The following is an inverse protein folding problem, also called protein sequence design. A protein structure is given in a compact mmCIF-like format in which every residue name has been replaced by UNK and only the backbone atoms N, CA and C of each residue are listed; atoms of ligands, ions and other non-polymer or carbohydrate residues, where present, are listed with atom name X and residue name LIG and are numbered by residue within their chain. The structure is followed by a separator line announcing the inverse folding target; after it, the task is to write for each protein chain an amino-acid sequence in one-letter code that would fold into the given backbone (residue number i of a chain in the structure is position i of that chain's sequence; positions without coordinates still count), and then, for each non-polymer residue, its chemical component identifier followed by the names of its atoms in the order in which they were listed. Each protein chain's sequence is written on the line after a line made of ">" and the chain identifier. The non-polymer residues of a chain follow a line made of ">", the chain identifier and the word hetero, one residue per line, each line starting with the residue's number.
data_IF_957427831319
#
_entry.id   IF_957427831319
#
_cell.length_a   1.000
_cell.length_b   1.000
_cell.length_c   1.000
_cell.angle_alpha   90.00
_cell.angle_beta   90.00
_cell.angle_gamma   90.00
#
_symmetry.space_group_name_H-M   'P 1'
#
loop_
_entity.id
_entity.type
_entity.pdbx_description
1 polymer ?
#
# COMPACT_ATOMS: atom_id res chain seq x y z
N UNK A 1 23.22 -5.11 -2.68
CA UNK A 1 22.20 -4.76 -1.38
C UNK A 1 22.55 -5.63 -0.24
N UNK A 2 22.63 -5.01 0.75
CA UNK A 2 22.86 -5.73 2.32
C UNK A 2 21.28 -5.80 2.95
N UNK A 3 20.71 -7.28 3.20
CA UNK A 3 19.43 -7.18 3.65
C UNK A 3 19.42 -7.02 4.85
N UNK A 4 18.55 -6.74 5.40
CA UNK A 4 18.53 -6.56 7.12
C UNK A 4 18.10 -8.19 7.13
N UNK A 5 18.54 -8.01 8.64
CA UNK A 5 18.62 -9.52 9.54
C UNK A 5 17.72 -9.25 10.20
N UNK A 6 16.14 -10.09 10.58
CA UNK A 6 15.38 -10.27 11.92
C UNK A 6 15.69 -11.76 12.73
N UNK A 7 15.76 -11.49 13.59
CA UNK A 7 15.75 -13.05 14.32
C UNK A 7 14.26 -13.13 14.52
N UNK A 8 13.52 -14.39 13.78
CA UNK A 8 12.75 -15.00 13.84
C UNK A 8 11.96 -15.20 15.16
N UNK A 9 12.76 -15.65 16.05
CA UNK A 9 12.05 -15.54 17.99
C UNK A 9 11.04 -13.94 18.41
N UNK A 10 11.64 -12.75 17.81
CA UNK A 10 11.17 -11.91 17.78
C UNK A 10 9.34 -11.28 17.26
N UNK A 11 9.42 -12.21 16.46
CA UNK A 11 8.08 -12.18 15.53
C UNK A 11 7.49 -12.77 16.02
N UNK A 12 7.66 -13.74 16.62
CA UNK A 12 6.68 -14.86 17.30
C UNK A 12 6.23 -14.32 18.70
N UNK A 13 7.06 -13.56 19.67
CA UNK A 13 6.71 -12.99 20.78
C UNK A 13 5.98 -10.87 20.57
N UNK A 14 5.46 -10.55 19.43
CA UNK A 14 4.80 -9.89 19.13
C UNK A 14 5.65 -8.65 19.34
N UNK A 15 6.84 -8.37 20.15
CA UNK A 15 7.56 -7.26 20.45
C UNK A 15 8.84 -7.26 19.10
N UNK A 16 8.12 -5.88 18.19
CA UNK A 16 9.19 -5.70 16.94
C UNK A 16 10.51 -4.78 17.19
N UNK A 17 11.35 -5.41 17.66
CA UNK A 17 12.78 -4.58 17.56
C UNK A 17 13.61 -4.96 16.76
N UNK A 18 13.35 -4.24 15.81
CA UNK A 18 15.04 -4.47 14.91
C UNK A 18 16.06 -4.81 15.29
N UNK A 19 16.97 -5.44 15.23
CA UNK A 19 18.31 -5.50 15.25
C UNK A 19 18.74 -5.13 13.49
N UNK A 20 19.21 -4.20 13.40
CA UNK A 20 20.10 -4.10 12.17
C UNK A 20 21.21 -4.57 12.04
N UNK A 21 21.66 -5.17 11.05
CA UNK A 21 22.95 -5.43 10.77
C UNK A 21 24.01 -4.36 10.91
N UNK A 22 24.91 -4.31 11.56
CA UNK A 22 25.82 -3.37 11.55
C UNK A 22 25.83 -2.44 10.79
N UNK A 23 25.58 -2.42 9.35
CA UNK A 23 25.63 -1.65 7.81
C UNK A 23 24.22 -0.83 7.94
N UNK A 24 22.82 -1.01 8.86
CA UNK A 24 22.19 -0.22 8.90
C UNK A 24 21.77 0.36 10.41
N UNK A 25 22.52 0.78 11.01
CA UNK A 25 22.52 1.36 12.09
C UNK A 25 22.65 2.69 11.92
N UNK A 26 22.53 3.12 10.85
CA UNK A 26 22.56 4.67 10.16
C UNK A 26 20.65 5.11 10.20
N UNK A 27 19.97 3.59 9.38
CA UNK A 27 18.58 3.65 8.82
C UNK A 27 17.98 3.65 10.70
N UNK A 28 18.61 2.58 11.03
CA UNK A 28 18.00 2.31 12.27
C UNK A 28 18.01 3.75 13.56
N UNK A 29 18.80 4.60 13.16
CA UNK A 29 19.12 5.41 14.10
C UNK A 29 17.83 6.53 13.40
N UNK A 30 17.77 6.73 12.30
CA UNK A 30 16.96 7.31 11.48
C UNK A 30 15.43 6.97 11.67
N UNK A 31 15.30 6.22 11.94
CA UNK A 31 13.64 5.66 12.75
C UNK A 31 13.27 5.49 13.87
N UNK A 32 14.32 5.32 14.86
CA UNK A 32 14.25 5.42 16.40
C UNK A 32 14.52 6.64 16.81
N UNK A 33 14.93 7.75 16.57
CA UNK A 33 15.30 9.35 16.81
C UNK A 33 14.32 10.31 16.35
N UNK A 34 13.94 9.60 15.09
CA UNK A 34 12.64 10.47 14.76
C UNK A 34 11.34 10.62 15.60
N UNK A 35 10.88 11.87 15.90
CA UNK A 35 9.72 12.09 16.97
C UNK A 35 8.45 11.54 16.52
N UNK A 36 8.32 11.29 15.24
CA UNK A 36 7.41 10.48 14.17
C UNK A 36 7.38 8.85 14.70
N UNK A 37 8.50 8.35 14.93
CA UNK A 37 8.49 6.88 15.79
C UNK A 37 8.46 6.22 17.06
N UNK A 38 8.32 7.84 17.89
CA UNK A 38 7.55 7.62 19.38
C UNK A 38 6.04 7.10 19.84
N UNK A 39 5.45 7.07 18.33
CA UNK A 39 4.14 6.32 18.36
C UNK A 39 4.34 4.78 18.83
N UNK A 40 3.56 4.24 19.65
CA UNK A 40 3.25 3.13 19.92
C UNK A 40 3.12 2.47 18.51
N UNK A 41 4.19 1.51 17.89
CA UNK A 41 3.98 0.56 16.76
C UNK A 41 3.04 -0.80 17.16
N UNK A 42 2.39 -0.93 16.40
CA UNK A 42 1.29 -2.08 16.03
C UNK A 42 2.41 -3.24 16.43
N UNK A 43 1.91 -4.22 17.29
CA UNK A 43 2.91 -5.24 17.68
C UNK A 43 2.48 -6.31 15.95
N UNK A 44 3.24 -7.33 15.84
CA UNK A 44 3.25 -8.16 15.00
C UNK A 44 1.63 -9.19 15.76
N UNK A 45 1.41 -9.49 16.91
CA UNK A 45 -0.11 -10.12 17.47
C UNK A 45 -1.17 -9.41 17.25
N UNK A 46 -1.06 -8.13 17.45
CA UNK A 46 -1.88 -7.33 16.99
C UNK A 46 -2.84 -7.49 15.45
N UNK A 47 -1.22 -7.43 14.66
CA UNK A 47 -1.60 -7.28 12.70
C UNK A 47 -2.28 -8.35 12.80
N UNK A 48 -1.83 -9.87 13.48
CA UNK A 48 -2.35 -10.79 12.88
C UNK A 48 -3.72 -11.25 13.47
N UNK A 49 -3.93 -10.77 14.38
CA UNK A 49 -5.40 -10.28 14.98
C UNK A 49 -6.16 -9.60 14.17
N UNK A 50 -5.74 -8.30 13.85
CA UNK A 50 -6.45 -7.86 12.97
C UNK A 50 -6.80 -8.13 11.31
N UNK A 51 -5.87 -9.12 10.73
CA UNK A 51 -5.96 -9.52 9.73
C UNK A 51 -7.15 -11.04 10.18
N UNK A 52 -6.59 -11.75 10.91
CA UNK A 52 -7.91 -12.63 11.58
C UNK A 52 -9.49 -12.24 11.92
N UNK A 53 -9.39 -11.19 12.28
CA UNK A 53 -10.78 -10.94 12.65
C UNK A 53 -11.36 -9.56 11.54
N UNK A 54 -10.49 -8.97 10.55
CA UNK A 54 -11.15 -8.49 9.92
C UNK A 54 -12.56 -8.68 8.89
N UNK A 55 -13.80 -7.74 9.04
CA UNK A 55 -14.74 -7.94 8.41
C UNK A 55 -14.26 -7.84 6.97
N UNK A 56 -13.23 -7.54 6.57
CA UNK A 56 -12.88 -7.19 5.56
C UNK A 56 -12.45 -8.47 4.77
N UNK A 57 -11.99 -8.58 5.24
CA UNK A 57 -11.16 -10.28 4.98
C UNK A 57 -11.76 -11.00 3.66
N UNK A 58 -13.23 -11.01 3.76
CA UNK A 58 -13.50 -12.05 2.75
C UNK A 58 -13.69 -11.33 1.28
N UNK A 59 -14.43 -10.22 1.66
CA UNK A 59 -13.87 -8.99 0.52
C UNK A 59 -12.45 -9.11 -0.04
N UNK A 60 -11.07 -8.86 0.75
CA UNK A 60 -10.07 -9.32 -0.18
C UNK A 60 -9.96 -10.16 -0.46
N UNK A 61 -10.23 -11.87 -0.15
CA UNK A 61 -9.94 -12.73 -0.56
C UNK A 61 -10.42 -13.07 -2.03
N UNK A 62 -12.26 -13.27 -1.95
CA UNK A 62 -12.25 -12.87 -3.22
C UNK A 62 -11.70 -11.76 -4.32
N UNK A 63 -11.41 -10.54 -4.12
CA UNK A 63 -10.66 -10.26 -4.95
C UNK A 63 -9.46 -11.01 -5.56
N UNK A 64 -8.72 -11.00 -4.49
CA UNK A 64 -7.14 -11.73 -5.07
C UNK A 64 -7.60 -13.07 -5.76
N UNK A 65 -8.83 -13.90 -5.40
CA UNK A 65 -9.01 -15.12 -6.33
C UNK A 65 -9.21 -14.63 -7.81
N UNK A 66 -10.26 -13.50 -8.11
CA UNK A 66 -10.64 -13.06 -9.06
C UNK A 66 -9.52 -12.24 -9.58
N UNK A 67 -8.44 -11.46 -9.25
CA UNK A 67 -7.71 -10.87 -9.76
C UNK A 67 -6.61 -11.39 -11.27
N UNK A 68 -6.91 -10.43 -12.16
CA UNK A 68 -6.10 -10.92 -13.61
C UNK A 68 -4.50 -11.09 -13.62
N UNK A 69 -4.19 -11.63 -13.28
CA UNK A 69 -2.58 -11.44 -13.52
C UNK A 69 -1.93 -11.28 -14.81
N UNK A 70 -2.28 -11.41 -15.82
CA UNK A 70 -2.24 -11.22 -17.05
C UNK A 70 -2.09 -9.76 -17.53
N UNK A 71 -2.11 -8.80 -16.66
CA UNK A 71 -2.34 -7.65 -16.88
C UNK A 71 -1.15 -6.95 -16.23
N UNK A 72 -0.58 -7.63 -15.62
CA UNK A 72 0.31 -7.05 -14.67
C UNK A 72 2.11 -6.99 -15.84
N UNK A 73 3.01 -6.28 -15.33
CA UNK A 73 4.28 -6.80 -16.12
C UNK A 73 4.95 -7.33 -14.93
N UNK A 74 5.73 -8.30 -15.52
CA UNK A 74 6.79 -9.38 -15.04
C UNK A 74 7.48 -7.71 -14.72
N UNK A 75 7.95 -8.08 -13.67
CA UNK A 75 8.88 -6.81 -12.71
C UNK A 75 9.31 -7.46 -11.10
N UNK A 76 10.46 -7.26 -10.91
CA UNK A 76 10.86 -7.83 -9.39
C UNK A 76 10.88 -6.27 -8.41
N UNK A 77 10.29 -5.34 -9.35
CA UNK A 77 10.37 -4.22 -8.15
C UNK A 77 8.40 -3.85 -8.42
N UNK A 78 7.95 -3.62 -9.53
CA UNK A 78 6.53 -3.58 -9.33
C UNK A 78 5.34 -4.64 -9.99
N UNK A 79 5.94 -5.93 -9.99
CA UNK A 79 5.44 -6.87 -10.27
C UNK A 79 4.50 -7.57 -9.01
N UNK A 80 4.03 -8.81 -9.36
CA UNK A 80 2.60 -9.34 -8.49
C UNK A 80 3.09 -9.22 -6.96
N UNK A 81 4.26 -9.59 -6.47
CA UNK A 81 4.83 -9.46 -5.40
C UNK A 81 4.68 -8.28 -4.52
N UNK A 82 4.84 -7.31 -4.85
CA UNK A 82 4.42 -6.04 -5.16
C UNK A 82 2.86 -5.77 -4.66
N UNK A 83 2.39 -5.78 -5.91
CA UNK A 83 0.90 -5.71 -5.79
C UNK A 83 0.33 -6.62 -4.20
N UNK A 84 0.87 -7.56 -4.06
CA UNK A 84 0.30 -8.53 -3.01
C UNK A 84 0.55 -8.15 -1.60
N UNK A 85 1.59 -7.49 -1.50
CA UNK A 85 2.35 -7.00 -0.17
C UNK A 85 1.12 -5.60 0.10
N UNK A 86 1.21 -4.54 -1.26
CA UNK A 86 0.51 -3.54 -1.05
C UNK A 86 -0.86 -3.73 -1.23
N UNK A 87 -1.51 -4.75 -1.13
CA UNK A 87 -3.16 -5.11 -0.90
C UNK A 87 -2.82 -5.05 0.52
N UNK A 88 -2.06 -6.11 1.04
CA UNK A 88 -2.30 -6.62 2.22
C UNK A 88 -1.94 -5.40 3.29
N UNK A 89 -1.29 -4.71 3.32
CA UNK A 89 -1.02 -3.09 3.75
C UNK A 89 -2.33 -2.47 3.66
N UNK A 90 -2.67 -2.22 2.41
CA UNK A 90 -4.00 -1.88 2.61
C UNK A 90 -5.69 -2.20 3.15
N UNK A 91 -5.62 -3.80 3.64
CA UNK A 91 -6.45 -4.29 4.02
C UNK A 91 -6.07 -4.15 5.75
N UNK A 92 -4.97 -4.32 6.33
CA UNK A 92 -4.63 -4.07 7.51
C UNK A 92 -4.95 -2.38 7.98
N UNK A 93 -4.62 -1.00 7.69
CA UNK A 93 -5.05 0.19 7.42
C UNK A 93 -6.85 0.15 7.26
N UNK A 94 -7.01 -0.14 6.04
CA UNK A 94 -8.35 -0.08 6.32
C UNK A 94 -9.05 -0.85 7.57
N UNK A 95 -8.82 -2.22 8.25
CA UNK A 95 -9.56 -2.53 9.34
C UNK A 95 -9.27 -1.65 10.61
N UNK A 96 -7.64 -1.24 10.63
CA UNK A 96 -7.87 -0.10 11.45
C UNK A 96 -8.12 1.16 11.89
N UNK A 97 -8.55 1.46 10.55
CA UNK A 97 -9.25 2.68 9.73
C UNK A 97 -10.67 2.68 10.11
N UNK A 98 -11.43 1.67 10.15
CA UNK A 98 -12.62 0.99 10.28
C UNK A 98 -13.54 1.66 8.73
N UNK A 99 -12.69 1.03 7.87
CA UNK A 99 -13.45 1.65 6.80
C UNK A 99 -14.45 1.03 5.92
N UNK A 100 -15.30 1.13 5.67
CA UNK A 100 -16.51 0.72 5.01
C UNK A 100 -16.29 -0.22 4.30
N UNK A 101 -16.95 -1.87 3.88
CA UNK A 101 -16.58 -2.26 2.61
C UNK A 101 -17.03 -2.06 1.64
N UNK A 102 -17.72 -1.03 1.14
CA UNK A 102 -18.02 -0.56 -0.19
C UNK A 102 -16.87 0.37 -0.53
N UNK A 103 -16.03 1.01 -0.05
CA UNK A 103 -14.91 1.81 0.42
C UNK A 103 -13.61 1.02 0.20
N UNK A 104 -13.54 0.14 0.61
CA UNK A 104 -12.97 -1.28 0.59
C UNK A 104 -12.40 -1.42 -0.52
N UNK A 105 -13.34 -2.18 -0.94
CA UNK A 105 -13.67 -2.70 -2.28
C UNK A 105 -13.00 -1.36 -3.31
N UNK A 106 -13.59 -0.08 -3.28
CA UNK A 106 -12.88 1.05 -4.57
C UNK A 106 -11.41 1.13 -4.35
N UNK A 107 -11.01 1.14 -2.96
CA UNK A 107 -9.43 0.69 -2.93
C UNK A 107 -8.86 -0.34 -3.26
N UNK A 108 -9.40 -1.57 -3.12
CA UNK A 108 -9.16 -2.90 -3.61
C UNK A 108 -8.56 -2.71 -4.31
N UNK A 109 -9.72 -2.43 -5.69
CA UNK A 109 -9.55 -2.63 -6.80
C UNK A 109 -8.47 -0.99 -7.53
N UNK A 110 -8.37 0.08 -7.10
CA UNK A 110 -7.46 0.20 -7.02
C UNK A 110 -5.88 0.00 -7.16
N UNK A 111 -5.91 -0.22 -5.92
CA UNK A 111 -4.13 -1.18 -5.24
C UNK A 111 -4.27 -2.19 -6.10
N UNK A 112 -5.10 -3.08 -6.53
CA UNK A 112 -4.34 -4.14 -7.71
C UNK A 112 -4.20 -3.78 -8.94
N UNK A 113 -4.78 -2.57 -9.52
CA UNK A 113 -4.55 -2.28 -11.01
C UNK A 113 -3.82 -0.85 -11.04
N UNK A 114 -3.20 -0.51 -9.83
CA UNK A 114 -2.07 0.95 -9.81
C UNK A 114 -1.17 1.21 -10.72
N UNK A 115 -0.81 -0.48 -10.97
CA UNK A 115 0.71 -0.05 -11.84
C UNK A 115 0.70 -0.84 -12.96
N UNK A 116 -0.76 -0.93 -13.51
CA UNK A 116 -0.85 -2.06 -14.78
C UNK A 116 -0.62 -1.16 -16.52
N UNK A 117 -0.06 0.10 -15.86
CA UNK A 117 0.16 1.13 -17.28
C UNK A 117 1.47 1.09 -17.12
N UNK A 118 2.60 0.60 -16.16
CA UNK A 118 3.44 0.47 -16.45
C UNK A 118 4.20 0.13 -17.37
N UNK A 119 5.35 0.11 -18.39
CA UNK A 119 6.02 -0.41 -18.99
C UNK A 119 7.41 -0.83 -19.24
N UNK A 120 7.87 -0.34 -17.97
CA UNK A 120 9.44 -0.28 -17.19
C UNK A 120 9.30 0.10 -15.91
N UNK A 121 10.48 -0.22 -15.42
CA UNK A 121 10.58 0.00 -13.27
C UNK A 121 11.05 1.56 -13.37
N UNK A 122 11.61 2.11 -14.01
CA UNK A 122 11.69 4.09 -14.57
C UNK A 122 10.56 4.71 -13.81
N UNK A 123 11.24 5.63 -13.22
CA UNK A 123 9.98 6.59 -12.59
C UNK A 123 9.25 7.27 -13.94
N UNK A 124 7.82 6.98 -13.42
CA UNK A 124 6.99 7.14 -14.71
C UNK A 124 5.69 8.12 -13.94
N UNK A 125 5.41 9.75 -13.62
CA UNK A 125 4.33 9.87 -13.36
C UNK A 125 2.59 9.98 -13.98
N UNK A 126 2.97 8.91 -15.82
CA UNK A 126 2.04 8.54 -16.35
C UNK A 126 0.77 7.39 -15.96
N UNK A 127 2.27 6.44 -15.57
CA UNK A 127 1.77 4.96 -15.38
C UNK A 127 0.52 4.78 -15.05
N UNK A 128 -0.51 5.50 -13.81
CA UNK A 128 -1.55 5.64 -13.39
C UNK A 128 -2.55 5.77 -14.17
N UNK A 129 -2.41 7.00 -15.21
CA UNK A 129 -3.52 7.23 -16.78
C UNK A 129 -2.72 6.27 -17.58
N UNK A 130 -2.14 5.87 -17.86
CA UNK A 130 -1.83 4.58 -18.67
C UNK A 130 -2.75 3.43 -18.34
N UNK A 131 -2.78 2.67 -16.94
CA UNK A 131 -3.67 1.61 -16.53
C UNK A 131 -5.28 1.78 -16.64
N UNK A 132 -5.66 3.14 -16.75
CA UNK A 132 -7.47 3.46 -16.97
C UNK A 132 -7.75 2.30 -18.21
N UNK A 133 -6.92 2.78 -19.39
CA UNK A 133 -7.07 2.07 -21.39
C UNK A 133 -7.38 0.58 -20.79
N UNK A 134 -7.07 -0.21 -19.56
CA UNK A 134 -6.87 -1.31 -19.27
C UNK A 134 -8.04 -1.76 -18.73
N UNK A 135 -9.23 -0.45 -17.72
CA UNK A 135 -10.11 -1.12 -16.63
C UNK A 135 -11.17 -1.04 -17.29
N UNK A 136 -11.15 -1.46 -18.54
CA UNK A 136 -12.86 -1.30 -19.19
C UNK A 136 -13.57 -2.76 -18.36
N UNK A 137 -13.44 -3.64 -17.98
CA UNK A 137 -13.96 -4.75 -17.44
C UNK A 137 -14.32 -4.16 -16.32
N UNK A 138 -13.99 -2.72 -15.04
CA UNK A 138 -14.76 -2.50 -13.97
C UNK A 138 -15.94 -1.98 -14.32
N UNK A 139 -16.19 -1.27 -15.60
CA UNK A 139 -17.43 -0.37 -15.99
C UNK A 139 -18.62 -1.41 -15.62
N UNK A 140 -18.26 -2.88 -15.88
CA UNK A 140 -19.40 -3.62 -15.47
C UNK A 140 -19.79 -3.89 -14.17
N UNK A 141 -18.62 -3.60 -13.70
CA UNK A 141 -18.92 -4.43 -12.01
C UNK A 141 -19.51 -3.02 -11.39
N UNK A 142 -18.80 -1.78 -12.02
CA UNK A 142 -19.34 -0.67 -11.23
C UNK A 142 -19.81 0.53 -11.58
N UNK A 143 -20.95 1.12 -10.84
CA UNK A 143 -21.61 2.26 -11.48
C UNK A 143 -20.53 3.62 -11.86
N UNK A 144 -20.94 3.95 -12.73
CA UNK A 144 -19.90 5.30 -12.93
C UNK A 144 -19.05 6.13 -12.44
N UNK A 145 -19.61 6.66 -10.84
CA UNK A 145 -19.55 7.36 -9.89
C UNK A 145 -17.88 6.58 -9.36
N UNK A 146 -18.41 5.47 -8.92
CA UNK A 146 -17.24 4.21 -8.55
C UNK A 146 -16.33 4.09 -9.16
N UNK A 147 -16.59 3.96 -10.36
CA UNK A 147 -15.54 3.31 -11.42
C UNK A 147 -14.57 4.62 -11.51
N UNK A 148 -15.36 6.06 -12.09
CA UNK A 148 -14.57 7.57 -11.90
C UNK A 148 -13.89 7.52 -10.46
N UNK A 149 -14.11 7.43 -9.51
CA UNK A 149 -13.39 7.39 -8.59
C UNK A 149 -12.16 6.33 -7.78
N UNK A 150 -12.23 5.13 -8.61
CA UNK A 150 -11.08 4.53 -9.25
C UNK A 150 -10.21 5.02 -10.28
N UNK A 151 -10.58 5.60 -11.02
CA UNK A 151 -10.03 5.80 -11.78
C UNK A 151 -9.21 7.32 -11.65
N UNK A 152 -9.31 7.94 -10.96
CA UNK A 152 -8.93 8.58 -10.07
C UNK A 152 -7.85 8.46 -9.24
N UNK A 153 -8.10 7.56 -8.43
CA UNK A 153 -7.07 6.61 -6.88
C UNK A 153 -5.92 6.60 -8.21
N UNK A 154 -6.00 5.37 -9.17
CA UNK A 154 -5.20 4.97 -9.72
C UNK A 154 -4.50 5.51 -10.67
N UNK A 155 -5.08 7.03 -11.12
CA UNK A 155 -3.96 8.28 -11.75
C UNK A 155 -3.67 8.68 -10.98
N UNK A 156 -4.15 9.00 -9.31
CA UNK A 156 -3.47 10.45 -8.44
C UNK A 156 -2.05 9.30 -7.43
N UNK A 157 -2.31 8.43 -7.80
CA UNK A 157 -1.63 7.68 -6.57
C UNK A 157 0.47 7.95 -6.63
N UNK A 158 0.30 8.04 -8.49
CA UNK A 158 2.01 8.68 -9.22
C UNK A 158 2.50 9.86 -8.90
N UNK A 159 0.81 10.82 -9.03
CA UNK A 159 0.78 12.19 -9.05
C UNK A 159 1.16 12.93 -7.68
N UNK A 160 1.81 13.93 -7.78
CA UNK A 160 1.77 14.69 -6.83
C UNK A 160 0.68 15.36 -5.94
N UNK A 161 0.67 15.32 -4.68
CA UNK A 161 -0.68 15.81 -3.58
C UNK A 161 -1.16 16.95 -3.91
N UNK A 162 -0.63 18.07 -4.55
CA UNK A 162 -1.07 19.43 -4.92
C UNK A 162 -1.81 19.46 -6.36
N UNK A 163 -1.69 18.67 -7.21
CA UNK A 163 -2.43 18.25 -8.47
C UNK A 163 -3.71 17.04 -8.27
N UNK A 164 -3.75 16.87 -6.74
CA UNK A 164 -4.87 15.73 -6.93
C UNK A 164 -6.35 16.29 -7.01
N UNK A 165 -6.48 17.89 -6.77
CA UNK A 165 -7.32 18.07 -7.23
C UNK A 165 -7.91 18.68 -8.84
N UNK A 166 -7.30 18.62 -9.82
CA UNK A 166 -6.82 18.74 -11.22
C UNK A 166 -7.86 16.95 -11.85
N UNK A 167 -6.55 15.95 -10.69
CA UNK A 167 -7.50 14.17 -11.47
C UNK A 167 -8.88 14.41 -10.70
N UNK A 168 -9.33 14.82 -9.91
CA UNK A 168 -10.63 14.68 -9.46
C UNK A 168 -11.68 15.32 -10.62
N UNK A 169 -11.26 16.54 -10.92
CA UNK A 169 -11.78 17.46 -11.82
C UNK A 169 -12.01 16.35 -13.25
N UNK A 170 -10.77 16.06 -13.68
CA UNK A 170 -10.85 15.60 -14.93
C UNK A 170 -11.81 14.01 -15.02
N UNK A 171 -11.90 13.28 -13.84
CA UNK A 171 -12.68 11.88 -13.46
C UNK A 171 -14.29 12.15 -13.14
N UNK A 172 -14.56 13.70 -12.81
CA UNK A 172 -15.68 14.27 -12.45
C UNK A 172 -15.66 13.84 -11.18
N UNK A 173 -15.12 13.42 -10.02
CA UNK A 173 -15.28 13.18 -8.67
C UNK A 173 -15.95 13.84 -7.93
N UNK A 174 -17.43 13.70 -7.80
CA UNK A 174 -18.24 14.34 -7.42
C UNK A 174 -17.98 14.88 -5.77
N UNK A 175 -17.65 13.42 -4.87
CA UNK A 175 -16.91 13.53 -3.39
C UNK A 175 -15.67 14.01 -3.50
N UNK A 176 -15.52 14.93 -3.25
CA UNK A 176 -13.85 15.17 -3.36
C UNK A 176 -13.08 14.50 -1.92
N UNK A 177 -13.70 14.90 -0.89
CA UNK A 177 -13.60 14.45 0.41
C UNK A 177 -13.35 13.46 0.49
N UNK A 178 -14.52 12.50 0.03
CA UNK A 178 -14.26 10.81 0.09
C UNK A 178 -13.01 10.27 -0.66
N UNK A 179 -12.95 10.67 -1.96
CA UNK A 179 -11.80 10.51 -2.97
C UNK A 179 -10.56 10.59 -2.21
N UNK A 180 -10.01 12.03 -2.01
CA UNK A 180 -8.71 12.43 -0.88
C UNK A 180 -8.53 11.76 0.14
N UNK A 181 -9.03 11.07 0.76
CA UNK A 181 -9.37 10.13 2.07
C UNK A 181 -8.75 9.27 1.62
N UNK A 182 -9.80 8.42 0.44
CA UNK A 182 -9.14 6.95 -0.19
C UNK A 182 -8.07 6.80 -0.53
N UNK A 183 -8.04 7.64 -1.88
CA UNK A 183 -6.11 7.81 -2.12
C UNK A 183 -5.20 7.86 -1.36
N UNK A 184 -5.03 8.90 -0.53
CA UNK A 184 -4.12 9.05 1.13
C UNK A 184 -4.16 7.60 1.56
N UNK A 185 -5.00 6.84 1.58
CA UNK A 185 -4.59 5.45 2.23
C UNK A 185 -4.15 3.96 0.92
N UNK A 186 -4.58 4.35 0.02
CA UNK A 186 -4.17 3.90 -0.88
C UNK A 186 -2.24 4.20 -1.25
N UNK A 187 -2.54 5.01 -1.20
CA UNK A 187 -0.79 5.81 -1.49
C UNK A 187 0.02 5.19 -0.41
N UNK A 188 -0.37 5.53 0.82
CA UNK A 188 0.16 5.29 1.75
C UNK A 188 0.32 3.57 2.05
N UNK A 189 -0.45 2.90 1.29
CA UNK A 189 -0.38 1.31 1.27
C UNK A 189 0.72 1.11 0.46
N UNK A 190 1.18 1.77 -0.72
CA UNK A 190 1.89 1.45 -1.61
C UNK A 190 3.04 2.19 -1.25
N UNK A 191 2.90 3.14 -0.69
CA UNK A 191 4.41 4.15 0.05
C UNK A 191 5.07 3.15 1.36
N UNK A 192 4.11 2.23 1.46
CA UNK A 192 4.79 1.03 2.74
C UNK A 192 5.89 -0.35 2.21
N UNK A 193 5.65 -0.29 0.96
CA UNK A 193 6.25 -1.22 0.12
C UNK A 193 7.57 -1.27 -0.44
N UNK A 194 7.83 0.51 -0.62
CA UNK A 194 9.13 0.83 -0.85
C UNK A 194 10.54 0.45 -0.10
N UNK A 195 10.06 -0.12 1.34
CA UNK A 195 11.09 -0.71 2.00
C UNK A 195 11.74 -1.86 0.92
N UNK A 196 11.18 -2.39 0.19
CA UNK A 196 11.77 -3.28 -0.54
C UNK A 196 13.31 -2.81 -1.64
N UNK A 197 13.13 -0.85 -1.44
CA UNK A 197 14.28 -0.02 -1.75
C UNK A 197 14.93 0.67 -1.05
N UNK A 198 15.48 -0.07 0.15
CA UNK A 198 16.04 -0.05 1.30
C UNK A 198 17.09 1.02 0.57
N UNK A 199 17.32 2.69 1.30
CA UNK A 199 16.44 2.64 2.35
C UNK A 199 15.30 3.55 2.31
N UNK A 200 14.51 3.83 1.81
CA UNK A 200 13.89 4.89 0.39
C UNK A 200 12.42 5.13 1.46
N UNK A 201 11.80 4.35 2.38
CA UNK A 201 10.91 5.20 3.05
C UNK A 201 11.07 6.28 4.21
N UNK A 202 10.56 7.41 3.72
CA UNK A 202 10.84 8.60 4.18
C UNK A 202 9.21 9.04 5.05
N UNK A 203 9.18 8.98 6.51
CA UNK A 203 8.25 8.95 6.94
C UNK A 203 7.13 9.99 6.76
N UNK A 204 7.70 10.97 6.48
CA UNK A 204 6.96 12.58 6.41
C UNK A 204 6.45 12.16 5.21
N UNK A 205 6.36 11.66 4.13
CA UNK A 205 5.62 11.40 2.85
C UNK A 205 4.28 10.42 3.27
N UNK A 206 4.70 9.19 4.66
CA UNK A 206 2.74 8.95 4.87
C UNK A 206 1.56 9.78 5.41
N UNK A 207 0.96 9.88 5.01
CA UNK A 207 0.08 10.50 5.33
C UNK A 207 -0.97 10.38 6.13
N UNK A 208 -1.02 8.94 6.81
CA UNK A 208 -1.95 8.59 7.69
C UNK A 208 -1.07 8.25 8.82
N UNK A 209 -1.69 8.38 10.30
CA UNK A 209 -0.91 8.36 11.47
C UNK A 209 -1.12 6.80 11.64
N UNK A 210 -2.08 5.87 11.46
CA UNK A 210 -1.84 4.70 11.67
C UNK A 210 -0.64 3.76 10.28
N UNK A 211 -0.47 4.23 9.14
CA UNK A 211 0.59 3.75 8.17
C UNK A 211 2.06 3.77 8.67
N UNK A 212 2.45 5.55 9.37
CA UNK A 212 3.04 5.58 9.95
C UNK A 212 3.92 4.29 11.20
N UNK A 213 2.69 3.84 12.10
CA UNK A 213 2.78 2.90 13.18
C UNK A 213 3.17 1.30 12.55
N UNK A 214 3.11 1.30 10.99
CA UNK A 214 2.87 -0.05 10.68
C UNK A 214 4.34 -0.15 9.75
N UNK A 215 5.35 0.75 9.95
CA UNK A 215 6.47 0.78 9.15
C UNK A 215 7.57 -0.05 9.66
N UNK A 216 7.93 -0.26 10.67
CA UNK A 216 8.24 -1.59 11.39
C UNK A 216 7.69 -3.19 10.96
N UNK A 217 6.32 -3.13 10.89
CA UNK A 217 5.76 -4.38 10.53
C UNK A 217 6.29 -4.32 8.97
N UNK A 218 6.47 -3.14 8.02
CA UNK A 218 6.41 -3.30 6.57
C UNK A 218 8.15 -4.24 6.37
N UNK A 219 8.52 -3.04 7.08
CA UNK A 219 10.00 -4.27 6.94
C UNK A 219 10.27 -5.48 7.14
N UNK A 220 9.83 -5.97 8.04
CA UNK A 220 9.68 -7.31 8.51
C UNK A 220 9.06 -8.15 7.65
N UNK A 221 7.94 -7.88 7.09
CA UNK A 221 6.84 -8.30 6.59
C UNK A 221 7.55 -8.54 4.96
N UNK A 222 8.04 -7.61 4.59
CA UNK A 222 8.72 -7.76 3.44
C UNK A 222 10.18 -9.02 3.26
N UNK A 223 10.94 -8.78 4.00
CA UNK A 223 12.18 -9.89 4.27
C UNK A 223 11.29 -11.15 4.66
N UNK A 224 10.36 -11.28 5.25
CA UNK A 224 9.58 -12.92 5.14
C UNK A 224 9.02 -13.62 4.16
N UNK A 225 8.15 -12.82 3.36
CA UNK A 225 7.75 -12.79 2.28
C UNK A 225 8.83 -13.08 1.07
N UNK A 226 9.92 -12.14 0.62
CA UNK A 226 11.00 -12.36 0.02
C UNK A 226 11.36 -13.63 0.34
N UNK A 227 11.45 -14.05 1.73
CA UNK A 227 12.66 -15.43 2.02
C UNK A 227 11.92 -16.86 2.43
N UNK A 228 10.71 -16.54 1.93
CA UNK A 228 9.85 -17.91 1.69
C UNK A 228 9.36 -18.41 0.70
#
# INVERSE_FOLDING_TARGET
>A
MKKLQYTTDKFINGNWIFKPIENHTKYYIYYTNSKELTYNTINYSDIINILNTSKLKTTYIEAIKNYNTDLIKQSNIHGLSHIIRTSIFLLIISTIEKIKNHDFKIMLESILYHDIGRTNDIDDEFHGYNAINKLDFLKEKYNNTEYNIICAIITGHCIDDKHHNKVAEYFNVKNKSKYYKLLSLVKDADALDRVREYPYIDIKFLRNNTTKKLVPFAYEFFYNYENN
#
